data_IF_899495113379
#
_entry.id   IF_899495113379
#
_cell.length_a   1.000
_cell.length_b   1.000
_cell.length_c   1.000
_cell.angle_alpha   90.00
_cell.angle_beta   90.00
_cell.angle_gamma   90.00
#
_symmetry.space_group_name_H-M   'P 1'
#
loop_
_entity.id
_entity.type
_entity.pdbx_description
1 polymer ?
#
# COMPACT_ATOMS: atom_id res chain seq x y z
N UNK A 1 1.51 11.43 -30.38
CA UNK A 1 0.85 10.77 -29.39
C UNK A 1 -0.75 10.74 -29.44
N UNK A 2 -1.71 10.29 -29.91
CA UNK A 2 -3.05 10.51 -30.21
C UNK A 2 -3.20 10.47 -28.26
N UNK A 3 -3.90 11.42 -28.20
CA UNK A 3 -4.13 11.24 -26.81
C UNK A 3 -6.00 11.30 -27.29
N UNK A 4 -6.81 9.90 -26.48
CA UNK A 4 -8.39 10.17 -26.62
C UNK A 4 -8.97 11.10 -25.97
N UNK A 5 -9.91 11.99 -26.39
CA UNK A 5 -10.50 12.92 -26.02
C UNK A 5 -12.20 12.70 -25.82
N UNK A 6 -12.59 11.25 -26.51
CA UNK A 6 -14.00 11.03 -26.44
C UNK A 6 -13.90 9.86 -25.43
N UNK A 7 -15.06 9.30 -24.66
CA UNK A 7 -15.23 7.86 -24.20
C UNK A 7 -15.03 7.02 -25.17
N UNK A 8 -15.82 7.29 -25.94
CA UNK A 8 -15.85 6.18 -27.51
C UNK A 8 -14.30 5.76 -27.90
N UNK A 9 -13.06 7.11 -28.04
CA UNK A 9 -11.83 6.75 -28.48
C UNK A 9 -11.38 6.15 -27.17
N UNK A 10 -11.42 6.41 -26.08
CA UNK A 10 -10.86 5.58 -25.35
C UNK A 10 -11.32 4.16 -25.22
N UNK A 11 -12.98 3.99 -25.07
CA UNK A 11 -13.34 2.30 -25.42
C UNK A 11 -12.43 1.48 -26.39
N UNK A 12 -12.92 2.51 -27.69
CA UNK A 12 -11.99 1.79 -28.57
C UNK A 12 -10.53 1.47 -28.84
N UNK A 13 -9.68 2.36 -28.23
CA UNK A 13 -8.20 2.03 -27.49
C UNK A 13 -8.31 1.05 -26.57
N UNK A 14 -9.05 0.98 -25.79
CA UNK A 14 -8.84 -0.49 -24.85
C UNK A 14 -9.33 -1.69 -25.45
N UNK A 15 -10.10 -1.59 -26.45
CA UNK A 15 -10.48 -2.87 -27.14
C UNK A 15 -9.29 -3.39 -28.28
N UNK A 16 -8.81 -2.19 -29.02
CA UNK A 16 -8.49 -2.16 -29.94
C UNK A 16 -6.34 -2.70 -29.60
N UNK A 17 -5.69 -2.07 -28.38
CA UNK A 17 -4.78 -2.53 -27.77
C UNK A 17 -4.24 -3.08 -26.38
N UNK A 18 -5.70 -2.96 -25.88
CA UNK A 18 -5.78 -3.63 -24.11
C UNK A 18 -5.05 -2.48 -23.51
N UNK A 19 -5.23 -2.39 -22.05
CA UNK A 19 -4.71 -1.67 -20.91
C UNK A 19 -3.09 -1.53 -21.08
N UNK A 20 -2.51 -0.41 -20.28
CA UNK A 20 -1.20 -0.01 -20.05
C UNK A 20 -0.90 -1.23 -19.67
N UNK A 21 0.29 -1.95 -19.82
CA UNK A 21 1.17 -3.14 -19.06
C UNK A 21 1.03 -2.71 -17.37
N UNK A 22 1.29 -1.55 -16.85
CA UNK A 22 1.40 -1.23 -15.46
C UNK A 22 0.18 -0.73 -15.16
N UNK A 23 -0.92 -0.50 -16.03
CA UNK A 23 -2.30 -0.52 -15.12
C UNK A 23 -3.07 -1.43 -15.46
N UNK A 24 -2.93 -2.78 -16.13
CA UNK A 24 -3.27 -3.76 -15.91
C UNK A 24 -2.70 -4.66 -14.55
N UNK A 25 -1.45 -4.63 -14.49
CA UNK A 25 -0.93 -5.03 -13.25
C UNK A 25 -1.71 -4.55 -11.86
N UNK A 26 -1.77 -2.88 -11.80
CA UNK A 26 -2.88 -2.62 -10.97
C UNK A 26 -4.10 -3.08 -10.93
N UNK A 27 -4.83 -3.12 -11.66
CA UNK A 27 -6.43 -3.19 -11.83
C UNK A 27 -6.45 -4.93 -11.44
N UNK A 28 -5.60 -6.22 -11.97
CA UNK A 28 -5.39 -7.47 -11.57
C UNK A 28 -4.65 -7.21 -10.36
N UNK A 29 -4.18 -6.08 -9.63
CA UNK A 29 -4.16 -6.68 -7.76
C UNK A 29 -5.02 -6.00 -7.03
N UNK A 30 -5.78 -5.27 -7.84
CA UNK A 30 -7.32 -4.63 -7.20
C UNK A 30 -8.55 -5.84 -7.45
N UNK A 31 -8.59 -6.39 -8.24
CA UNK A 31 -9.00 -8.04 -8.30
C UNK A 31 -8.79 -8.68 -7.74
N UNK A 32 -7.27 -9.16 -7.53
CA UNK A 32 -7.24 -10.15 -6.16
C UNK A 32 -7.30 -9.63 -4.85
N UNK A 33 -7.55 -8.95 -4.13
CA UNK A 33 -7.74 -8.14 -3.23
C UNK A 33 -9.36 -7.85 -3.26
N UNK A 34 -10.16 -7.73 -4.17
CA UNK A 34 -11.49 -7.94 -3.83
C UNK A 34 -11.80 -9.63 -3.95
N UNK A 35 -11.09 -10.59 -4.75
CA UNK A 35 -11.39 -12.02 -4.54
C UNK A 35 -11.20 -12.46 -2.91
N UNK A 36 -9.73 -11.99 -2.69
CA UNK A 36 -9.44 -12.06 -1.41
C UNK A 36 -10.26 -11.83 -0.25
N UNK A 37 -10.73 -10.99 -0.48
CA UNK A 37 -11.93 -10.18 0.74
C UNK A 37 -13.17 -11.02 0.77
N UNK A 38 -13.72 -11.72 -0.84
CA UNK A 38 -14.71 -12.31 -0.89
C UNK A 38 -14.43 -13.54 -0.05
N UNK A 39 -13.36 -14.38 -0.27
CA UNK A 39 -13.21 -15.58 -0.51
C UNK A 39 -12.69 -15.74 1.72
N UNK A 40 -12.32 -14.80 2.18
CA UNK A 40 -12.13 -14.59 3.59
C UNK A 40 -13.18 -13.85 4.40
N UNK A 41 -13.60 -13.04 3.57
CA UNK A 41 -14.22 -11.87 4.56
C UNK A 41 -13.07 -10.79 4.80
N UNK A 42 -12.10 -10.78 4.78
CA UNK A 42 -11.20 -9.86 5.30
C UNK A 42 -10.76 -8.48 4.13
N UNK A 43 -11.38 -7.92 4.19
CA UNK A 43 -11.13 -6.55 3.18
C UNK A 43 -10.53 -5.46 4.57
N UNK A 44 -8.82 -5.96 3.71
CA UNK A 44 -7.68 -4.41 4.01
C UNK A 44 -7.97 -3.86 2.47
N UNK A 45 -7.74 -2.69 3.29
CA UNK A 45 -7.43 -0.98 2.67
C UNK A 45 -6.24 -0.79 2.72
N UNK A 46 -5.38 0.64 2.10
CA UNK A 46 -4.43 1.07 2.79
C UNK A 46 -5.12 3.01 2.97
N UNK A 47 -5.57 3.72 3.82
CA UNK A 47 -5.93 4.93 4.06
C UNK A 47 -5.37 5.88 4.12
N UNK A 48 -5.63 6.93 3.34
CA UNK A 48 -4.90 8.40 3.72
C UNK A 48 -5.54 8.71 5.44
N UNK A 49 -4.78 10.02 5.31
CA UNK A 49 -4.92 10.53 6.49
C UNK A 49 -6.80 11.20 7.33
N UNK A 50 -7.51 11.12 5.69
CA UNK A 50 -8.24 11.88 5.47
C UNK A 50 -9.51 10.74 5.90
N UNK A 51 -9.24 9.73 5.89
CA UNK A 51 -9.93 8.64 5.89
C UNK A 51 -10.53 7.94 4.51
N UNK A 52 -9.89 8.42 3.34
CA UNK A 52 -10.27 8.47 1.86
C UNK A 52 -9.50 6.78 1.59
N UNK A 53 -10.13 6.08 1.00
CA UNK A 53 -9.54 4.48 0.90
C UNK A 53 -8.58 4.92 -0.40
N UNK A 54 -7.28 4.33 -0.24
CA UNK A 54 -6.37 4.41 -1.79
C UNK A 54 -6.19 3.00 -2.76
N UNK A 55 -5.74 2.00 -1.80
CA UNK A 55 -5.45 0.86 -2.85
C UNK A 55 -5.86 -0.37 -1.76
N UNK A 56 -6.51 -1.42 -2.14
CA UNK A 56 -6.82 -2.28 -1.06
C UNK A 56 -5.94 -3.48 -1.19
N UNK A 57 -5.73 -3.93 0.14
CA UNK A 57 -4.52 -4.80 0.03
C UNK A 57 -4.94 -6.58 -0.43
N UNK A 58 -4.18 -6.57 -1.51
CA UNK A 58 -4.32 -7.55 -2.13
C UNK A 58 -2.90 -8.73 -1.35
N UNK A 59 -2.96 -10.31 -1.76
CA UNK A 59 -2.48 -11.20 -1.32
C UNK A 59 -1.02 -10.65 -1.51
N UNK A 60 -0.55 -10.55 -2.83
CA UNK A 60 0.84 -9.93 -3.24
C UNK A 60 1.37 -8.54 -3.03
N UNK A 61 0.00 -8.21 -2.07
CA UNK A 61 0.44 -6.39 -1.85
C UNK A 61 2.00 -6.29 -0.40
N UNK A 62 2.92 -5.67 -0.48
CA UNK A 62 4.07 -5.97 -0.13
C UNK A 62 4.13 -5.19 1.63
N UNK A 63 4.52 -5.46 2.22
CA UNK A 63 4.69 -5.19 3.87
C UNK A 63 6.28 -4.64 3.35
N UNK A 64 6.25 -3.35 4.68
CA UNK A 64 7.55 -2.91 5.37
C UNK A 64 8.98 -4.20 5.23
N UNK A 65 8.31 -5.15 5.83
CA UNK A 65 9.49 -6.06 5.81
C UNK A 65 9.91 -6.81 4.34
N UNK A 66 9.18 -6.53 3.47
CA UNK A 66 9.31 -6.93 2.22
C UNK A 66 8.58 -8.00 1.84
N UNK A 67 8.26 -8.99 3.01
CA UNK A 67 7.06 -10.15 2.47
C UNK A 67 5.93 -9.64 2.12
N UNK A 68 5.18 -10.22 0.89
CA UNK A 68 4.00 -10.39 0.83
C UNK A 68 2.56 -10.65 1.88
N UNK A 69 1.44 -9.77 1.60
CA UNK A 69 0.35 -9.96 2.31
C UNK A 69 -0.01 -11.99 3.12
N UNK A 70 -0.08 -12.33 1.84
CA UNK A 70 -0.29 -14.32 1.87
C UNK A 70 0.72 -14.32 3.02
N UNK A 71 2.15 -14.10 3.54
CA UNK A 71 2.93 -14.32 4.52
C UNK A 71 2.57 -14.23 5.99
N UNK A 72 1.48 -13.21 6.05
CA UNK A 72 1.17 -12.78 7.19
C UNK A 72 -0.09 -13.47 7.76
N UNK A 73 -0.41 -13.56 8.95
CA UNK A 73 -1.74 -14.38 9.38
C UNK A 73 -2.13 -13.70 10.75
N UNK A 74 -3.36 -14.07 11.08
CA UNK A 74 -3.46 -13.36 12.30
C UNK A 74 -3.83 -14.32 13.46
N UNK A 75 -3.29 -14.36 14.53
CA UNK A 75 -2.70 -15.29 15.78
C UNK A 75 -4.21 -15.54 16.11
N UNK A 76 -4.91 -15.09 16.45
CA UNK A 76 -6.38 -15.02 16.83
C UNK A 76 -7.32 -13.89 16.03
N UNK A 77 -8.65 -14.34 16.07
CA UNK A 77 -9.32 -13.64 15.31
C UNK A 77 -9.81 -12.50 15.72
N UNK A 78 -9.26 -11.95 16.81
CA UNK A 78 -9.48 -10.79 17.89
C UNK A 78 -7.88 -9.95 18.12
N UNK A 79 -7.16 -10.63 16.76
CA UNK A 79 -5.88 -9.96 16.53
C UNK A 79 -6.00 -8.65 15.64
N UNK A 80 -5.97 -7.22 16.37
CA UNK A 80 -5.96 -6.44 15.77
C UNK A 80 -5.44 -6.14 13.84
N UNK A 81 -4.23 -7.28 14.20
CA UNK A 81 -3.24 -6.66 12.85
C UNK A 81 -2.72 -8.56 12.64
N UNK A 82 -2.41 -8.64 11.08
CA UNK A 82 -1.75 -10.10 10.92
C UNK A 82 -0.03 -9.85 10.81
N UNK A 83 0.56 -10.83 11.49
CA UNK A 83 1.85 -10.81 12.17
C UNK A 83 2.93 -11.81 10.80
N UNK A 84 3.83 -11.25 10.45
CA UNK A 84 4.81 -12.20 9.52
C UNK A 84 5.52 -13.48 10.14
N UNK A 85 5.04 -14.14 9.33
CA UNK A 85 5.78 -15.79 9.18
C UNK A 85 7.24 -16.00 9.16
N UNK A 86 7.96 -15.35 8.57
CA UNK A 86 9.18 -15.39 8.05
C UNK A 86 10.55 -14.02 8.33
N UNK A 87 9.43 -12.88 9.36
CA UNK A 87 10.13 -12.37 9.89
C UNK A 87 9.80 -11.54 11.81
N UNK A 88 10.61 -10.86 12.02
CA UNK A 88 10.21 -10.26 13.59
C UNK A 88 9.13 -9.24 13.46
N UNK A 89 8.97 -8.86 12.29
CA UNK A 89 7.57 -7.56 12.04
C UNK A 89 6.67 -7.46 13.14
N UNK A 90 6.15 -6.43 13.92
CA UNK A 90 4.88 -6.50 14.25
C UNK A 90 3.73 -6.94 14.09
N UNK A 91 3.67 -6.17 12.54
CA UNK A 91 2.24 -6.38 11.89
C UNK A 91 2.80 -5.87 10.33
N UNK A 92 1.28 -6.34 9.34
CA UNK A 92 1.65 -5.77 8.13
C UNK A 92 1.31 -4.56 7.95
N UNK A 93 2.16 -3.75 7.64
CA UNK A 93 2.65 -2.43 7.22
C UNK A 93 2.41 -2.40 6.16
N UNK A 94 1.64 -1.76 5.11
CA UNK A 94 1.87 -1.73 3.32
C UNK A 94 2.79 -0.90 2.90
N UNK A 95 3.72 -1.15 2.09
CA UNK A 95 4.61 -0.15 1.47
C UNK A 95 4.65 -0.36 0.13
N UNK A 96 3.85 0.39 -0.89
CA UNK A 96 4.03 0.45 -2.25
C UNK A 96 5.37 -0.21 -2.96
N UNK A 97 4.85 -1.16 -3.65
CA UNK A 97 5.48 -2.40 -4.89
C UNK A 97 5.85 -1.44 -6.05
N UNK A 98 5.60 -0.56 -6.40
CA UNK A 98 5.40 -0.48 -7.79
C UNK A 98 5.50 1.08 -7.90
N UNK A 99 5.84 2.19 -8.43
CA UNK A 99 5.99 3.57 -8.83
C UNK A 99 4.89 4.06 -9.36
N UNK A 100 3.68 3.24 -10.04
CA UNK A 100 2.59 3.42 -10.40
C UNK A 100 1.33 3.30 -9.75
N UNK A 101 1.57 3.11 -8.01
CA UNK A 101 1.17 2.43 -6.94
C UNK A 101 0.49 4.15 -6.49
N UNK A 102 2.13 4.82 -6.60
CA UNK A 102 2.35 6.27 -5.66
C UNK A 102 1.80 7.71 -6.57
N UNK A 103 2.00 7.19 -7.72
CA UNK A 103 1.88 8.31 -8.62
C UNK A 103 2.84 8.89 -9.75
N UNK A 104 4.19 7.76 -9.17
CA UNK A 104 5.19 8.11 -9.87
C UNK A 104 5.30 6.91 -11.16
N UNK A 105 3.87 7.07 -12.36
CA UNK A 105 3.68 6.23 -13.16
C UNK A 105 4.59 6.61 -14.70
N UNK A 106 5.29 7.85 -14.58
CA UNK A 106 6.54 8.20 -15.59
C UNK A 106 7.73 7.78 -15.52
N UNK A 107 7.72 7.07 -14.14
CA UNK A 107 9.27 6.33 -13.81
C UNK A 107 9.13 4.98 -14.78
N UNK A 108 8.74 3.68 -14.98
CA UNK A 108 8.18 3.08 -16.00
C UNK A 108 8.77 3.29 -17.24
N UNK A 109 8.83 4.51 -17.59
CA UNK A 109 8.46 4.77 -18.79
C UNK A 109 10.13 5.19 -19.51
N UNK A 110 11.02 5.95 -18.19
CA UNK A 110 12.02 6.27 -18.46
C UNK A 110 13.24 4.78 -19.02
N UNK A 111 14.07 5.27 -19.96
CA UNK A 111 15.32 3.79 -20.59
C UNK A 111 15.98 3.85 -19.61
N UNK A 112 16.21 2.44 -19.67
CA UNK A 112 16.69 1.67 -18.48
C UNK A 112 16.15 1.64 -16.91
N UNK A 113 14.94 2.23 -16.84
CA UNK A 113 14.38 1.78 -15.44
C UNK A 113 13.57 0.53 -15.51
N UNK A 114 14.04 -0.13 -14.12
CA UNK A 114 13.57 -1.62 -13.44
C UNK A 114 12.62 -1.18 -12.48
N UNK A 115 11.78 -2.03 -12.89
CA UNK A 115 10.42 -2.25 -11.96
C UNK A 115 10.77 -2.87 -10.88
N UNK A 116 11.72 -4.00 -10.83
CA UNK A 116 11.41 -4.67 -10.40
C UNK A 116 12.59 -4.40 -9.10
N UNK A 117 13.37 -3.31 -9.03
CA UNK A 117 14.08 -2.97 -8.14
C UNK A 117 14.26 -2.21 -7.33
N UNK A 118 13.05 -1.56 -7.70
CA UNK A 118 12.16 0.11 -7.65
C UNK A 118 12.08 -0.50 -6.10
N UNK A 119 12.25 0.88 -4.84
CA UNK A 119 11.61 0.67 -3.58
C UNK A 119 11.41 1.66 -3.14
N UNK A 120 10.41 2.12 -2.23
CA UNK A 120 10.00 3.14 -1.78
C UNK A 120 10.94 3.90 -0.91
N UNK A 121 11.42 5.17 -1.38
CA UNK A 121 12.53 5.72 -0.74
C UNK A 121 12.45 6.33 0.62
N UNK A 122 12.94 6.71 1.39
CA UNK A 122 12.75 6.63 2.82
C UNK A 122 13.77 8.25 2.26
N UNK A 123 13.50 9.53 3.40
CA UNK A 123 14.36 10.83 3.32
C UNK A 123 15.46 10.73 3.12
N UNK A 124 15.96 9.51 4.42
CA UNK A 124 17.58 9.76 3.89
C UNK A 124 18.07 8.80 2.72
N UNK A 125 17.68 8.61 1.52
CA UNK A 125 17.76 8.19 0.24
C UNK A 125 17.73 7.26 0.06
N UNK A 126 17.84 5.90 0.88
CA UNK A 126 17.88 4.77 1.50
C UNK A 126 16.34 3.97 0.76
N UNK A 127 16.39 2.46 0.34
CA UNK A 127 15.24 1.88 0.13
C UNK A 127 14.35 1.52 1.91
N UNK A 128 13.25 1.11 1.60
CA UNK A 128 12.24 0.41 2.98
C UNK A 128 12.87 -1.10 3.41
N UNK A 129 13.75 -1.43 2.54
CA UNK A 129 14.40 -2.70 2.43
C UNK A 129 15.91 -2.69 3.55
N UNK A 130 16.13 -1.59 3.27
CA UNK A 130 17.39 -1.14 3.95
C UNK A 130 17.04 -0.64 5.90
N UNK A 131 15.91 -0.73 6.01
CA UNK A 131 15.14 -0.12 7.67
C UNK A 131 14.85 -1.53 8.13
N UNK A 132 15.02 -1.45 9.49
CA UNK A 132 14.91 -2.61 10.12
C UNK A 132 13.36 -2.70 10.14
N UNK A 133 12.98 -3.75 10.18
CA UNK A 133 10.84 -4.04 9.88
C UNK A 133 10.80 -3.88 11.31
N UNK A 134 10.60 -4.03 12.16
CA UNK A 134 10.75 -3.61 13.49
C UNK A 134 10.60 -2.11 14.35
N UNK A 135 11.54 -1.66 13.91
CA UNK A 135 12.51 -0.31 14.51
C UNK A 135 11.97 0.73 13.63
N UNK A 136 12.16 1.00 12.29
CA UNK A 136 11.80 1.38 11.62
C UNK A 136 13.18 2.00 11.15
N UNK A 137 14.17 2.17 12.10
CA UNK A 137 15.28 2.67 11.54
C UNK A 137 16.49 2.35 10.87
N UNK A 138 17.13 3.09 10.08
CA UNK A 138 17.82 2.70 9.17
C UNK A 138 19.17 3.05 9.39
N UNK A 139 20.39 1.78 8.61
CA UNK A 139 21.53 1.66 9.07
C UNK A 139 22.01 2.89 9.14
N UNK A 140 21.73 3.91 8.47
CA UNK A 140 22.80 5.02 8.28
C UNK A 140 22.08 6.06 9.62
N UNK A 141 21.46 5.67 10.59
CA UNK A 141 21.14 6.23 11.16
C UNK A 141 19.65 7.39 11.75
N UNK A 142 19.10 6.84 10.40
CA UNK A 142 17.84 7.40 10.75
C UNK A 142 16.78 6.87 11.37
N UNK A 143 16.23 7.94 12.10
CA UNK A 143 15.42 7.08 13.27
C UNK A 143 13.84 6.28 13.04
N UNK A 144 13.10 7.40 11.92
CA UNK A 144 12.22 6.36 10.97
C UNK A 144 12.38 6.24 9.97
N UNK A 145 11.69 5.75 9.37
CA UNK A 145 11.22 5.62 8.19
C UNK A 145 10.43 6.47 7.45
N UNK A 146 10.68 7.79 6.85
CA UNK A 146 9.58 8.44 6.24
C UNK A 146 9.92 8.93 4.52
N UNK A 147 8.79 8.78 3.75
CA UNK A 147 8.78 8.79 2.77
C UNK A 147 7.82 9.43 1.85
N UNK A 148 8.03 10.36 0.57
CA UNK A 148 7.20 11.12 0.02
C UNK A 148 5.62 10.25 -0.91
N UNK A 149 5.94 9.20 -0.38
CA UNK A 149 5.31 8.55 -1.32
C UNK A 149 3.19 8.86 -0.95
N UNK A 150 2.51 9.24 -1.88
CA UNK A 150 1.42 9.97 -1.58
C UNK A 150 0.26 8.95 -1.91
N UNK A 151 -0.58 8.74 -1.65
CA UNK A 151 -1.82 7.93 -1.94
C UNK A 151 -3.00 9.38 -3.60
N UNK A 152 -2.88 8.09 -4.19
CA UNK A 152 -3.14 8.81 -5.94
C UNK A 152 -4.46 9.72 -5.44
N UNK A 153 -5.41 9.58 -4.46
CA UNK A 153 -6.46 10.20 -4.29
C UNK A 153 -6.75 11.96 -3.68
N UNK A 154 -5.68 11.90 -3.27
CA UNK A 154 -4.66 13.36 -3.15
C UNK A 154 -3.52 13.92 -2.30
N UNK A 155 -2.85 14.64 -2.57
CA UNK A 155 -1.39 14.90 -2.31
C UNK A 155 -1.76 15.35 -0.43
N UNK A 156 -1.23 14.25 -0.02
CA UNK A 156 -0.70 14.72 1.64
C UNK A 156 0.44 13.97 1.88
N UNK A 157 1.45 14.74 2.51
CA UNK A 157 2.99 14.29 3.19
C UNK A 157 2.50 13.85 4.20
N UNK A 158 2.87 12.38 4.68
CA UNK A 158 3.38 11.85 5.95
C UNK A 158 4.18 11.68 7.10
N UNK A 159 4.02 12.26 8.16
CA UNK A 159 4.55 11.43 9.54
C UNK A 159 3.89 10.27 9.99
N UNK A 160 4.74 9.27 10.44
CA UNK A 160 4.00 7.97 10.61
C UNK A 160 3.37 8.16 12.05
N UNK A 161 2.16 7.43 12.32
CA UNK A 161 1.31 7.96 13.63
C UNK A 161 1.08 6.44 13.83
N UNK A 162 0.27 6.30 15.07
CA UNK A 162 0.20 4.75 15.82
C UNK A 162 -1.10 4.16 15.54
N UNK A 163 -1.36 3.01 15.81
CA UNK A 163 -2.66 2.81 15.72
C UNK A 163 -3.24 2.68 17.15
N UNK A 164 -4.61 2.91 16.90
CA UNK A 164 -5.36 2.73 18.04
C UNK A 164 -6.90 2.01 17.50
N UNK A 165 -7.14 0.81 18.53
CA UNK A 165 -7.85 -0.29 18.71
C UNK A 165 -9.02 0.34 19.56
N UNK A 166 -10.25 0.37 18.95
CA UNK A 166 -11.46 0.63 19.75
C UNK A 166 -12.30 -0.83 19.88
N UNK A 167 -11.84 -1.48 21.10
CA UNK A 167 -12.45 -2.29 20.83
C UNK A 167 -13.71 -2.63 22.00
N UNK A 168 -14.97 -1.92 21.59
CA UNK A 168 -16.30 -2.25 22.44
C UNK A 168 -16.44 -1.21 23.01
N UNK A 169 -16.96 -0.05 22.58
CA UNK A 169 -18.30 0.79 23.87
C UNK A 169 -17.68 1.34 24.88
N UNK A 170 -17.08 2.67 25.14
CA UNK A 170 -17.12 3.57 25.86
C UNK A 170 -16.36 4.90 25.46
N UNK A 171 -17.36 6.04 25.65
CA UNK A 171 -17.17 7.23 24.96
C UNK A 171 -15.50 7.92 25.95
N UNK A 172 -14.65 8.44 24.88
CA UNK A 172 -13.23 8.64 25.28
C UNK A 172 -13.51 9.74 24.10
N UNK A 173 -13.48 10.90 24.36
CA UNK A 173 -12.52 11.75 23.08
C UNK A 173 -11.35 11.98 22.59
N UNK A 174 -11.19 11.54 21.65
CA UNK A 174 -9.41 11.75 21.62
C UNK A 174 -9.33 11.96 19.72
N UNK A 175 -8.67 12.76 20.59
CA UNK A 175 -8.32 14.00 19.00
C UNK A 175 -6.95 13.41 18.18
N UNK A 176 -7.10 13.48 16.91
CA UNK A 176 -5.64 12.95 15.69
C UNK A 176 -5.32 11.59 15.46
N UNK A 177 -5.53 11.18 14.44
CA UNK A 177 -4.30 10.85 13.18
C UNK A 177 -4.59 9.72 13.04
N UNK A 178 -5.39 8.71 12.57
CA UNK A 178 -5.62 8.17 11.29
C UNK A 178 -4.66 6.27 11.43
N UNK A 179 -5.21 5.45 11.19
CA UNK A 179 -4.72 4.14 11.52
C UNK A 179 -5.72 2.99 10.12
N UNK A 180 -4.87 2.18 10.14
CA UNK A 180 -5.70 1.26 8.54
C UNK A 180 -7.06 0.57 9.86
N UNK A 181 -7.56 0.92 9.53
CA UNK A 181 -9.37 0.40 9.58
C UNK A 181 -9.33 -1.00 8.93
N UNK A 182 -9.02 -2.15 9.65
CA UNK A 182 -9.73 -3.38 9.20
C UNK A 182 -11.15 -3.26 9.50
N UNK A 183 -12.61 -3.62 7.99
CA UNK A 183 -13.80 -3.50 8.27
C UNK A 183 -14.12 -4.88 8.19
N UNK A 184 -14.47 -5.70 9.68
CA UNK A 184 -14.80 -6.71 8.98
C UNK A 184 -16.20 -6.92 8.70
N UNK A 185 -16.53 -7.06 7.60
CA UNK A 185 -17.75 -6.77 6.88
C UNK A 185 -18.95 -8.39 7.68
#
# INVERSE_FOLDING_TARGET
>A
MIQAQTRGQVVQGVQAYGLAPGARKMIDAEEAAAQLAMQTGLYGVWRSAKGTDCTRIGPTARCFCNHPFSEHFFVSPKSPYPICKGCSCRGFAFIPSRPEEVGEWWLPRRKGFNVHTWRAKCRCGHGHDEHDPHTRRCRCGCPVFTSNFACLVRVCVWVCGCVCVCVGGCGCGCGCGCGCVWVCA
#
